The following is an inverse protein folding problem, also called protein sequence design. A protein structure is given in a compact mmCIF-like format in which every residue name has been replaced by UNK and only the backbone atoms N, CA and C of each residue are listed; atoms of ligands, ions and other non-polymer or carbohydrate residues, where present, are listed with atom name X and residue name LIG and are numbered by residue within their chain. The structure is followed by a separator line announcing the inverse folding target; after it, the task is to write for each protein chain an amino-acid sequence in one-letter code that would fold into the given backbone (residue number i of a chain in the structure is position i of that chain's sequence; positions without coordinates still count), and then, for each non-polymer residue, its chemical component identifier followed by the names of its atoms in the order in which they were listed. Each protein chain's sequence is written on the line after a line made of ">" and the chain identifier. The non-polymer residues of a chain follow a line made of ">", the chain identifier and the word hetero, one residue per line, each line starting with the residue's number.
data_IF_450696015674
#
_entry.id   IF_450696015674
#
_cell.length_a   1.000
_cell.length_b   1.000
_cell.length_c   1.000
_cell.angle_alpha   90.00
_cell.angle_beta   90.00
_cell.angle_gamma   90.00
#
_symmetry.space_group_name_H-M   'P 1'
#
loop_
_entity.id
_entity.type
_entity.pdbx_description
1 polymer ?
#
# COMPACT_ATOMS: atom_id res chain seq x y z
N UNK A 1 -20.67 2.12 5.17
CA UNK A 1 -19.36 1.84 5.08
C UNK A 1 -19.41 0.79 6.20
N UNK A 2 -19.17 -0.48 6.71
CA UNK A 2 -18.58 -1.01 7.91
C UNK A 2 -17.07 -0.35 9.09
N UNK A 3 -17.33 -0.33 10.10
CA UNK A 3 -15.99 0.61 10.57
C UNK A 3 -14.89 -0.67 10.73
N UNK A 4 -13.35 -0.29 10.53
CA UNK A 4 -12.33 -1.06 10.92
C UNK A 4 -12.42 -1.47 12.09
N UNK A 5 -11.96 -2.62 12.16
CA UNK A 5 -11.67 -3.65 13.53
C UNK A 5 -9.83 -3.48 13.87
N UNK A 6 -9.71 -2.88 15.05
CA UNK A 6 -8.67 -3.22 15.29
C UNK A 6 -8.60 -4.65 16.62
N UNK A 7 -7.28 -4.69 16.66
CA UNK A 7 -6.52 -6.16 17.50
C UNK A 7 -5.59 -5.23 17.69
N UNK A 8 -4.94 -4.96 18.76
CA UNK A 8 -3.72 -4.80 19.65
C UNK A 8 -3.56 -5.79 20.67
N UNK A 9 -2.31 -7.01 20.12
CA UNK A 9 -2.11 -8.20 21.13
C UNK A 9 -1.66 -7.51 22.27
N UNK A 10 -0.69 -6.90 22.07
CA UNK A 10 0.32 -5.80 23.37
C UNK A 10 0.43 -4.86 22.65
N UNK A 11 1.01 -3.38 23.77
CA UNK A 11 1.40 -2.66 23.30
C UNK A 11 2.57 -2.55 23.20
N UNK A 12 3.08 -3.46 23.40
CA UNK A 12 4.94 -3.39 23.60
C UNK A 12 5.49 -3.55 22.16
N UNK A 13 4.38 -4.77 21.36
CA UNK A 13 5.05 -5.36 20.41
C UNK A 13 4.75 -3.72 19.05
N UNK A 14 4.34 -2.89 19.46
CA UNK A 14 4.60 -1.53 18.55
C UNK A 14 3.91 -2.08 17.29
N UNK A 15 2.51 -2.93 17.16
CA UNK A 15 1.59 -3.44 15.94
C UNK A 15 0.55 -3.54 16.17
N UNK A 16 -0.02 -3.72 15.45
CA UNK A 16 -1.91 -3.96 15.45
C UNK A 16 -2.32 -4.59 14.16
N UNK A 17 -3.51 -5.73 14.35
CA UNK A 17 -4.39 -6.20 13.10
C UNK A 17 -5.39 -5.14 12.40
N UNK A 18 -5.72 -4.91 11.58
CA UNK A 18 -6.97 -4.35 11.25
C UNK A 18 -7.49 -5.28 10.31
N UNK A 19 -9.15 -5.23 10.64
CA UNK A 19 -9.81 -6.15 10.34
C UNK A 19 -10.94 -5.27 8.72
N UNK A 20 -10.40 -5.64 8.25
CA UNK A 20 -11.07 -4.49 6.90
C UNK A 20 -12.47 -5.58 6.06
N UNK A 21 -13.49 -5.07 6.25
CA UNK A 21 -14.77 -5.92 5.68
C UNK A 21 -15.63 -4.98 4.31
N UNK A 22 -16.07 -5.46 3.55
CA UNK A 22 -16.36 -5.14 2.10
C UNK A 22 -17.30 -5.88 1.40
N UNK A 23 -18.22 -5.28 0.67
CA UNK A 23 -19.27 -5.75 -0.51
C UNK A 23 -18.98 -4.66 -1.42
N UNK A 24 -18.68 -5.44 -2.60
CA UNK A 24 -18.23 -4.56 -3.70
C UNK A 24 -19.64 -4.76 -4.79
N UNK A 25 -20.71 -4.09 -4.71
CA UNK A 25 -21.90 -5.09 -5.48
C UNK A 25 -22.13 -5.00 -6.97
N UNK A 26 -21.44 -4.12 -8.14
CA UNK A 26 -21.03 -4.21 -8.98
C UNK A 26 -20.19 -5.50 -9.71
N UNK A 27 -19.19 -6.18 -8.24
CA UNK A 27 -18.49 -7.20 -8.32
C UNK A 27 -18.85 -8.38 -7.84
N UNK A 28 -20.52 -8.24 -7.59
CA UNK A 28 -21.16 -9.95 -6.29
C UNK A 28 -19.82 -10.13 -5.77
N UNK A 29 -19.27 -9.40 -4.61
CA UNK A 29 -17.69 -10.03 -3.99
C UNK A 29 -18.00 -9.95 -2.70
N UNK A 30 -17.72 -10.16 -2.04
CA UNK A 30 -17.65 -9.83 -0.18
C UNK A 30 -16.30 -10.38 -0.14
N UNK A 31 -15.82 -9.59 1.17
CA UNK A 31 -14.66 -9.85 1.35
C UNK A 31 -14.00 -9.57 2.98
N UNK A 32 -13.16 -10.23 3.28
CA UNK A 32 -12.54 -9.42 4.46
C UNK A 32 -10.86 -10.05 4.48
N UNK A 33 -10.35 -8.26 4.46
CA UNK A 33 -9.00 -8.32 4.86
C UNK A 33 -8.69 -8.39 6.15
N UNK A 34 -7.47 -9.08 6.57
CA UNK A 34 -6.75 -9.41 8.21
C UNK A 34 -5.41 -8.71 7.49
N UNK A 35 -4.70 -7.55 8.07
CA UNK A 35 -3.30 -7.30 7.76
C UNK A 35 -3.33 -6.23 9.35
N UNK A 36 -2.05 -6.90 9.66
CA UNK A 36 -0.74 -6.73 10.71
C UNK A 36 -0.02 -5.83 10.59
N UNK A 37 0.04 -4.47 11.00
CA UNK A 37 1.01 -3.62 10.61
C UNK A 37 1.73 -3.25 11.99
N UNK A 38 2.82 -3.69 11.96
CA UNK A 38 4.33 -3.53 12.92
C UNK A 38 5.32 -2.61 12.37
N UNK A 39 5.42 -1.79 13.02
CA UNK A 39 6.66 -0.70 12.71
C UNK A 39 7.68 -0.81 12.80
N UNK A 40 8.45 -2.28 13.60
CA UNK A 40 9.26 -2.56 13.97
C UNK A 40 10.13 -3.96 13.52
N UNK A 41 9.45 -4.44 12.67
CA UNK A 41 9.62 -5.53 11.32
C UNK A 41 10.60 -5.21 10.61
N UNK A 42 10.81 -3.93 10.12
CA UNK A 42 12.36 -3.37 9.52
C UNK A 42 13.44 -3.47 10.68
N UNK A 43 13.75 -4.19 11.64
CA UNK A 43 14.23 -4.68 12.68
C UNK A 43 14.90 -6.17 12.75
N UNK A 44 13.86 -6.82 11.70
CA UNK A 44 13.96 -8.19 11.18
C UNK A 44 14.27 -8.65 9.72
N UNK A 45 14.61 -7.68 9.27
CA UNK A 45 14.25 -7.61 7.94
C UNK A 45 12.78 -7.94 6.84
N UNK A 46 11.76 -8.02 7.70
CA UNK A 46 10.67 -8.02 7.00
C UNK A 46 9.83 -7.19 6.65
N UNK A 47 8.90 -6.57 5.66
CA UNK A 47 7.99 -5.75 5.74
C UNK A 47 6.85 -5.32 6.99
N UNK A 48 6.82 -4.20 6.94
CA UNK A 48 6.22 -3.69 7.75
C UNK A 48 4.30 -3.97 7.80
N UNK A 49 3.82 -4.32 7.09
CA UNK A 49 2.52 -4.68 6.97
C UNK A 49 2.63 -6.44 5.87
N UNK A 50 1.91 -7.35 6.54
CA UNK A 50 1.57 -8.54 5.93
C UNK A 50 -0.05 -8.80 6.20
N UNK A 51 -0.58 -9.47 5.09
CA UNK A 51 -2.42 -9.22 5.04
C UNK A 51 -2.56 -10.48 4.15
N UNK A 52 -3.76 -11.21 4.11
CA UNK A 52 -4.56 -12.03 3.78
C UNK A 52 -5.95 -11.48 3.33
N UNK A 53 -6.64 -11.57 2.02
CA UNK A 53 -8.20 -11.22 1.82
C UNK A 53 -8.47 -12.86 1.83
N UNK A 54 -9.63 -13.13 1.95
CA UNK A 54 -10.95 -13.79 2.06
C UNK A 54 -11.53 -13.14 0.79
N UNK A 55 -12.15 -13.76 0.14
CA UNK A 55 -13.30 -13.89 -0.65
C UNK A 55 -14.62 -14.45 -0.75
N UNK A 56 -15.63 -13.75 -0.61
CA UNK A 56 -16.61 -14.69 -0.75
C UNK A 56 -17.74 -14.32 -1.57
N UNK A 57 -18.85 -15.60 -2.18
CA UNK A 57 -20.08 -15.29 -2.69
C UNK A 57 -20.89 -14.61 -1.48
N UNK A 58 -21.33 -13.45 -1.93
CA UNK A 58 -22.53 -12.36 -0.93
C UNK A 58 -23.83 -13.16 -0.71
N UNK A 59 -24.07 -14.32 -1.61
CA UNK A 59 -25.42 -14.15 -1.45
C UNK A 59 -25.63 -15.72 -0.46
N UNK A 60 -24.44 -17.01 -0.38
CA UNK A 60 -24.85 -18.20 -0.26
C UNK A 60 -23.17 -18.40 0.98
N UNK A 61 -22.69 -17.04 1.15
CA UNK A 61 -21.53 -17.55 2.03
C UNK A 61 -20.02 -18.42 1.84
N UNK A 62 -20.50 -18.44 0.61
CA UNK A 62 -18.92 -19.98 -0.06
C UNK A 62 -17.85 -19.31 0.01
N UNK A 63 -16.89 -19.22 0.32
CA UNK A 63 -15.79 -19.16 0.01
C UNK A 63 -14.75 -19.38 -1.71
N UNK A 64 -14.69 -18.04 -1.93
CA UNK A 64 -13.95 -18.10 -3.24
C UNK A 64 -12.56 -18.13 -3.64
N UNK A 65 -11.75 -17.82 -2.31
CA UNK A 65 -10.35 -17.55 -2.45
C UNK A 65 -9.91 -17.17 -1.30
N UNK A 66 -8.65 -17.30 -1.15
CA UNK A 66 -8.19 -16.74 0.49
C UNK A 66 -6.63 -16.40 -0.48
N UNK A 67 -6.26 -14.75 -0.49
CA UNK A 67 -5.40 -14.63 -1.06
C UNK A 67 -4.26 -13.78 -0.53
N UNK A 68 -3.02 -13.94 -0.55
CA UNK A 68 -2.05 -13.09 0.07
C UNK A 68 -2.14 -11.70 -0.59
N UNK A 69 -2.38 -10.66 0.63
CA UNK A 69 -3.07 -9.04 0.14
C UNK A 69 -1.82 -8.01 0.79
N UNK A 70 -0.36 -8.35 0.91
CA UNK A 70 0.53 -7.28 0.91
C UNK A 70 0.53 -6.97 0.02
N UNK A 71 1.56 -7.35 -0.80
CA UNK A 71 1.42 -6.90 -2.56
C UNK A 71 0.29 -6.20 -3.09
N UNK A 72 -1.08 -6.69 -2.36
CA UNK A 72 -2.12 -6.00 -3.16
C UNK A 72 -2.06 -4.78 -2.35
N UNK A 73 -1.80 -4.87 -1.48
CA UNK A 73 -2.30 -3.27 -0.05
C UNK A 73 -1.11 -2.66 -0.47
N UNK A 74 -0.09 -2.88 -1.10
CA UNK A 74 0.89 -2.06 -1.38
C UNK A 74 0.21 -0.67 -2.95
N UNK A 75 0.16 -2.13 -3.76
CA UNK A 75 -0.35 -1.51 -4.84
C UNK A 75 -1.61 -0.35 -5.16
N UNK A 76 -2.29 -0.67 -4.30
CA UNK A 76 -3.77 -0.11 -4.56
C UNK A 76 -3.76 0.92 -3.99
N UNK A 77 -2.65 0.86 -2.60
CA UNK A 77 -2.64 2.51 -1.75
C UNK A 77 -1.84 3.23 -2.67
N UNK A 78 -0.98 2.95 -3.43
CA UNK A 78 -0.22 3.78 -4.64
C UNK A 78 -1.36 4.44 -5.57
N UNK A 79 -2.33 3.53 -6.12
CA UNK A 79 -3.49 3.73 -7.37
C UNK A 79 -3.83 4.62 -6.45
N UNK A 80 -4.39 4.56 -5.27
CA UNK A 80 -5.65 5.82 -4.47
C UNK A 80 -4.95 7.00 -4.71
N UNK A 81 -3.46 7.10 -4.39
CA UNK A 81 -3.07 8.21 -4.15
C UNK A 81 -2.48 8.77 -5.61
N UNK A 82 -2.21 7.69 -6.89
CA UNK A 82 -2.55 8.35 -8.18
C UNK A 82 -3.48 8.68 -8.77
N UNK A 83 -4.56 8.06 -8.37
CA UNK A 83 -5.93 8.51 -8.85
C UNK A 83 -6.14 10.18 -8.28
N UNK A 84 -5.76 10.23 -6.91
CA UNK A 84 -6.06 11.43 -6.51
C UNK A 84 -5.18 12.85 -7.45
N UNK A 85 -4.27 12.57 -7.27
CA UNK A 85 -2.95 13.17 -8.11
C UNK A 85 -3.78 13.53 -9.56
N UNK A 86 -3.99 12.45 -9.84
CA UNK A 86 -4.52 12.77 -11.70
C UNK A 86 -5.98 14.03 -11.47
N UNK A 87 -6.76 14.07 -10.25
CA UNK A 87 -7.70 15.14 -10.14
C UNK A 87 -7.07 16.10 -10.03
N UNK A 88 -6.37 16.20 -8.95
CA UNK A 88 -6.23 17.02 -7.85
C UNK A 88 -4.95 18.06 -8.30
N UNK A 89 -3.97 17.27 -8.70
CA UNK A 89 -2.32 18.34 -8.96
C UNK A 89 -2.43 19.01 -10.64
N UNK A 90 -1.82 19.95 -10.71
CA UNK A 90 -1.49 20.44 -12.03
C UNK A 90 -0.90 19.30 -13.20
N UNK A 91 -1.89 19.55 -14.22
CA UNK A 91 -1.01 18.36 -15.34
C UNK A 91 0.11 18.58 -15.58
N UNK A 92 1.03 19.63 -15.61
CA UNK A 92 2.32 19.81 -15.74
C UNK A 92 3.43 19.84 -14.57
N UNK A 93 2.85 19.09 -13.66
CA UNK A 93 3.71 18.86 -12.70
C UNK A 93 4.64 18.15 -13.53
N UNK A 94 6.15 18.01 -13.36
CA UNK A 94 7.30 17.79 -13.96
C UNK A 94 8.45 17.16 -12.66
N UNK A 95 8.31 17.68 -11.32
CA UNK A 95 9.01 16.82 -9.97
C UNK A 95 8.10 16.67 -9.00
N UNK A 96 8.83 15.17 -8.67
CA UNK A 96 7.99 14.50 -7.87
C UNK A 96 8.88 14.46 -6.29
N UNK A 97 8.57 15.07 -5.36
CA UNK A 97 9.20 14.81 -4.35
C UNK A 97 8.11 13.88 -3.10
N UNK A 98 8.82 12.86 -2.77
CA UNK A 98 8.34 12.01 -2.55
C UNK A 98 9.05 11.48 -0.88
N UNK A 99 8.16 11.52 0.79
CA UNK A 99 8.61 11.42 1.53
C UNK A 99 8.27 10.09 2.27
N UNK A 100 9.43 9.20 2.89
CA UNK A 100 9.35 7.79 2.82
C UNK A 100 9.88 6.89 1.87
N UNK A 101 9.91 5.99 1.68
CA UNK A 101 11.32 4.85 1.10
C UNK A 101 10.97 3.55 1.34
N UNK A 102 9.46 3.05 2.36
CA UNK A 102 9.42 1.78 2.37
C UNK A 102 7.95 1.76 2.33
N UNK A 103 7.88 0.14 2.19
CA UNK A 103 6.19 0.05 2.16
C UNK A 103 5.30 0.29 0.56
N UNK A 104 4.51 0.79 0.55
CA UNK A 104 3.48 1.39 -0.33
C UNK A 104 4.06 2.70 -1.00
N UNK A 105 5.23 3.18 -0.81
CA UNK A 105 6.30 4.09 -1.25
C UNK A 105 6.79 3.89 -3.18
N UNK A 106 6.54 2.46 -3.08
CA UNK A 106 6.98 2.24 -4.24
C UNK A 106 6.14 2.47 -5.11
N UNK A 107 5.00 1.93 -5.44
CA UNK A 107 3.77 1.45 -6.31
C UNK A 107 3.16 3.32 -5.70
N UNK A 108 3.31 3.86 -5.05
CA UNK A 108 3.02 5.53 -5.37
C UNK A 108 4.02 6.12 -6.32
N UNK A 109 4.92 5.54 -5.94
CA UNK A 109 5.82 6.51 -6.76
C UNK A 109 6.00 6.06 -8.35
N UNK A 110 5.78 4.74 -8.45
CA UNK A 110 5.04 4.09 -9.93
C UNK A 110 4.14 4.32 -10.54
N UNK A 111 2.78 4.32 -9.86
CA UNK A 111 2.01 5.02 -10.53
C UNK A 111 2.32 6.67 -10.82
N UNK A 112 2.06 7.49 -10.00
CA UNK A 112 2.65 8.82 -9.80
C UNK A 112 3.12 9.38 -11.66
N UNK A 113 4.47 8.28 -11.27
CA UNK A 113 5.20 8.73 -12.53
C UNK A 113 4.95 8.31 -14.03
N UNK A 114 4.16 7.05 -14.17
CA UNK A 114 3.44 6.55 -15.25
C UNK A 114 2.25 7.62 -15.28
N UNK A 115 1.36 8.61 -14.66
CA UNK A 115 0.69 9.23 -15.06
C UNK A 115 1.37 10.70 -15.26
N UNK A 116 2.08 11.08 -15.07
CA UNK A 116 3.21 12.52 -15.09
C UNK A 116 4.07 12.63 -15.49
N UNK A 117 5.15 11.52 -15.79
CA UNK A 117 6.09 11.51 -16.64
C UNK A 117 7.44 12.13 -16.58
N UNK A 118 7.49 12.07 -14.99
CA UNK A 118 7.88 13.23 -13.96
C UNK A 118 9.88 13.40 -14.26
N UNK A 119 10.24 14.49 -15.07
CA UNK A 119 11.49 14.94 -15.48
C UNK A 119 12.39 14.51 -14.04
N UNK A 120 12.26 14.67 -12.68
CA UNK A 120 12.67 14.29 -11.40
C UNK A 120 12.34 13.71 -10.38
N UNK A 121 12.59 12.82 -9.75
CA UNK A 121 11.70 12.28 -8.51
C UNK A 121 13.11 12.56 -7.50
N UNK A 122 12.75 13.10 -6.41
CA UNK A 122 13.38 13.54 -4.98
C UNK A 122 12.75 12.56 -3.88
N UNK A 123 13.74 11.96 -3.64
CA UNK A 123 13.29 11.15 -2.55
C UNK A 123 13.93 11.10 -1.19
N UNK A 124 13.07 11.21 0.08
CA UNK A 124 13.62 11.95 1.50
C UNK A 124 13.19 10.58 2.31
N UNK A 125 14.41 10.38 3.41
CA UNK A 125 13.61 9.18 3.90
C UNK A 125 14.78 9.78 5.46
N UNK A 126 14.04 9.04 6.73
CA UNK A 126 15.41 9.37 7.89
C UNK A 126 16.35 8.15 7.72
N UNK A 127 16.40 7.17 7.14
CA UNK A 127 17.34 6.23 7.13
C UNK A 127 18.10 6.83 5.56
N UNK A 128 19.37 7.35 5.45
CA UNK A 128 19.75 7.30 3.50
C UNK A 128 20.13 5.31 3.15
N UNK A 129 20.37 4.60 4.04
CA UNK A 129 20.45 3.08 3.41
C UNK A 129 18.93 2.82 2.73
N UNK A 130 17.62 3.34 3.28
CA UNK A 130 16.34 2.95 2.57
C UNK A 130 16.07 3.64 1.59
N UNK A 131 17.02 5.02 1.83
CA UNK A 131 16.11 6.32 0.99
C UNK A 131 17.10 5.31 -0.70
N UNK A 132 18.42 5.50 -0.57
CA UNK A 132 19.08 5.33 -1.02
C UNK A 132 19.05 3.99 -2.25
N UNK A 133 18.84 3.34 -1.07
CA UNK A 133 18.77 2.07 -1.87
C UNK A 133 16.84 1.73 -2.38
N UNK A 134 16.15 2.88 -1.79
CA UNK A 134 14.35 3.27 -2.98
C UNK A 134 15.01 3.58 -4.13
N UNK A 135 15.90 4.64 -3.97
CA UNK A 135 15.88 5.85 -5.33
C UNK A 135 17.45 4.86 -6.10
N UNK A 136 17.58 3.71 -6.10
CA UNK A 136 18.52 3.27 -6.85
C UNK A 136 17.15 1.92 -7.85
N UNK A 137 16.42 1.26 -6.51
CA UNK A 137 15.68 0.37 -7.18
C UNK A 137 14.45 1.71 -7.95
N UNK A 138 14.04 2.70 -8.51
CA UNK A 138 13.00 3.48 -8.75
C UNK A 138 13.80 3.79 -10.05
N UNK A 139 15.21 4.22 -10.36
CA UNK A 139 16.29 4.69 -11.07
C UNK A 139 16.32 3.19 -12.27
N UNK A 140 16.48 2.13 -11.43
CA UNK A 140 16.94 0.84 -12.11
C UNK A 140 15.22 0.24 -13.22
N UNK A 141 14.04 0.65 -12.40
CA UNK A 141 12.94 0.06 -12.87
C UNK A 141 12.10 1.37 -13.86
N UNK A 142 12.68 2.43 -13.65
CA UNK A 142 11.83 3.59 -14.34
C UNK A 142 12.47 4.73 -15.28
N UNK A 143 13.74 4.08 -15.25
CA UNK A 143 15.03 5.12 -15.78
C UNK A 143 15.33 6.27 -15.59
#
# INVERSE_FOLDING_TARGET
>A
IEPRVHLEPDPSFHGHFNVLRGYVAPLDAAGVKIVGDYVDNYLHGLPSEFGILNLFDPRTGTPRAILDATVITDMRTGAVTAIGAKHLAKKTSKVLGHIGARGTAYWNVRLLDHLFDFDEIRVHSRRSESRDAFAAKLSADLG
#
